data_IF_444644249463
#
_entry.id   IF_444644249463
#
_cell.length_a   1.000
_cell.length_b   1.000
_cell.length_c   1.000
_cell.angle_alpha   90.00
_cell.angle_beta   90.00
_cell.angle_gamma   90.00
#
_symmetry.space_group_name_H-M   'P 1'
#
loop_
_entity.id
_entity.type
_entity.pdbx_description
1 polymer ?
#
# COMPACT_ATOMS: atom_id res chain seq x y z
N UNK A 1 0.29 25.49 17.89
CA UNK A 1 -0.26 23.88 17.54
C UNK A 1 -0.69 24.36 16.49
N UNK A 2 -0.26 24.05 15.52
CA UNK A 2 -1.42 23.93 14.09
C UNK A 2 -2.69 24.19 13.66
N UNK A 3 -3.40 24.62 13.69
CA UNK A 3 -5.26 24.46 13.33
C UNK A 3 -5.59 24.50 11.91
N UNK A 4 -6.45 23.94 11.10
CA UNK A 4 -7.36 24.45 10.35
C UNK A 4 -9.04 24.09 10.89
N UNK A 5 -9.45 25.26 9.95
CA UNK A 5 -10.89 25.43 10.69
C UNK A 5 -11.58 25.02 9.01
N UNK A 6 -12.73 24.28 9.16
CA UNK A 6 -13.44 23.61 7.64
C UNK A 6 -14.63 23.26 8.04
N UNK A 7 -15.52 23.25 7.08
CA UNK A 7 -16.92 22.37 7.33
C UNK A 7 -16.52 20.97 7.68
N UNK A 8 -18.32 20.43 7.93
CA UNK A 8 -17.73 19.23 8.02
C UNK A 8 -17.38 18.08 7.33
N UNK A 9 -18.31 18.59 6.20
CA UNK A 9 -17.64 17.38 4.95
C UNK A 9 -16.55 17.50 4.59
N UNK A 10 -15.74 19.04 4.65
CA UNK A 10 -14.46 18.90 3.82
C UNK A 10 -13.59 18.32 5.22
N UNK A 11 -13.95 18.39 6.47
CA UNK A 11 -13.25 17.56 7.63
C UNK A 11 -13.15 16.14 7.37
N UNK A 12 -14.45 15.64 7.26
CA UNK A 12 -14.32 14.25 6.81
C UNK A 12 -13.75 13.68 5.66
N UNK A 13 -13.31 14.30 4.56
CA UNK A 13 -12.97 14.23 3.33
C UNK A 13 -11.31 14.13 3.35
N UNK A 14 -11.19 15.47 4.38
CA UNK A 14 -9.47 15.57 4.54
C UNK A 14 -8.75 13.96 5.25
N UNK A 15 -9.70 13.33 6.36
CA UNK A 15 -9.40 11.94 7.05
C UNK A 15 -9.04 10.97 5.95
N UNK A 16 -10.41 10.84 5.31
CA UNK A 16 -10.41 9.56 3.91
C UNK A 16 -8.85 10.26 3.17
N UNK A 17 -8.57 11.43 2.55
CA UNK A 17 -7.88 11.90 1.77
C UNK A 17 -6.29 11.56 2.06
N UNK A 18 -6.17 11.89 3.79
CA UNK A 18 -4.83 11.76 4.39
C UNK A 18 -4.59 9.97 3.97
N UNK A 19 -5.42 9.12 4.86
CA UNK A 19 -5.15 7.33 4.78
C UNK A 19 -5.24 6.76 3.64
N UNK A 20 -6.15 7.67 2.28
CA UNK A 20 -5.38 6.85 1.42
C UNK A 20 -4.28 7.03 0.42
N UNK A 21 -3.80 8.53 0.75
CA UNK A 21 -2.45 9.10 0.17
C UNK A 21 -1.77 8.33 1.08
N UNK A 22 -1.90 7.71 2.06
CA UNK A 22 -1.02 6.85 3.01
C UNK A 22 -0.69 5.58 2.69
N UNK A 23 -1.79 5.28 1.94
CA UNK A 23 -1.95 3.77 1.26
C UNK A 23 -1.31 3.56 -0.02
N UNK A 24 -1.58 4.85 -0.89
CA UNK A 24 -0.76 5.11 -2.17
C UNK A 24 0.46 5.08 -2.22
N UNK A 25 1.14 5.45 -1.05
CA UNK A 25 2.67 5.74 -0.73
C UNK A 25 3.14 4.01 -0.76
N UNK A 26 2.56 3.44 0.37
CA UNK A 26 2.71 1.95 0.52
C UNK A 26 2.85 0.92 -0.74
N UNK A 27 1.41 1.30 -2.02
CA UNK A 27 1.41 0.89 -2.45
C UNK A 27 2.67 0.71 -3.92
N UNK A 28 2.79 2.20 -4.16
CA UNK A 28 3.85 2.58 -5.21
C UNK A 28 4.92 1.89 -4.52
N UNK A 29 5.37 1.80 -3.20
CA UNK A 29 6.89 1.72 -3.00
C UNK A 29 7.05 0.16 -2.99
N UNK A 30 5.64 -0.93 -3.06
CA UNK A 30 5.58 -2.14 -3.18
C UNK A 30 5.66 -2.91 -4.40
N UNK A 31 4.86 -1.59 -5.81
CA UNK A 31 4.95 -1.25 -7.24
C UNK A 31 6.59 -1.84 -7.31
N UNK A 32 6.89 -0.93 -7.10
CA UNK A 32 8.38 -0.42 -7.27
C UNK A 32 9.57 -1.68 -6.93
N UNK A 33 9.33 -2.23 -5.57
CA UNK A 33 9.79 -3.32 -5.12
C UNK A 33 9.87 -4.82 -6.34
N UNK A 34 8.51 -4.95 -6.76
CA UNK A 34 7.71 -5.77 -7.87
C UNK A 34 9.08 -5.68 -9.01
N UNK A 35 9.39 -4.65 -9.43
CA UNK A 35 9.96 -4.34 -10.50
C UNK A 35 11.08 -4.56 -9.80
N UNK A 36 12.17 -4.10 -9.13
CA UNK A 36 13.31 -3.97 -8.68
C UNK A 36 13.19 -5.67 -8.71
N UNK A 37 12.74 -6.61 -8.18
CA UNK A 37 12.81 -8.25 -8.15
C UNK A 37 12.98 -8.76 -9.88
N UNK A 38 12.48 -7.62 -11.00
CA UNK A 38 12.43 -8.16 -12.01
C UNK A 38 13.58 -7.52 -12.93
N UNK A 39 14.46 -6.33 -12.70
CA UNK A 39 15.32 -6.18 -13.06
C UNK A 39 16.84 -6.04 -12.50
N UNK A 40 16.84 -6.65 -11.07
CA UNK A 40 17.71 -6.86 -10.59
C UNK A 40 18.12 -5.35 -9.40
N UNK A 41 17.07 -4.73 -9.21
CA UNK A 41 17.97 -3.78 -8.66
C UNK A 41 17.32 -3.48 -7.05
N UNK A 42 17.73 -2.84 -6.16
CA UNK A 42 17.77 -2.57 -4.55
C UNK A 42 16.51 -0.99 -4.71
N UNK A 43 15.41 -2.10 -3.96
CA UNK A 43 14.30 -0.98 -3.44
C UNK A 43 14.67 -0.47 -2.36
N UNK A 44 15.67 -0.72 -1.40
CA UNK A 44 15.82 -0.13 -0.20
C UNK A 44 16.88 1.09 -1.02
N UNK A 45 17.44 1.27 -2.12
CA UNK A 45 18.26 2.40 -2.13
C UNK A 45 17.22 3.54 -3.11
N UNK A 46 16.76 3.05 -3.66
CA UNK A 46 15.63 3.75 -4.70
C UNK A 46 14.40 4.48 -3.33
N UNK A 47 14.03 3.59 -2.61
CA UNK A 47 13.41 4.33 -1.39
C UNK A 47 14.00 5.64 -0.70
N UNK A 48 14.92 4.84 -0.57
CA UNK A 48 16.07 6.19 0.59
C UNK A 48 16.29 7.70 -0.22
N UNK A 49 16.75 7.13 -2.01
CA UNK A 49 16.80 8.42 -3.18
C UNK A 49 15.63 9.06 -2.53
N UNK A 50 14.94 8.50 -2.94
CA UNK A 50 13.41 8.99 -3.24
C UNK A 50 12.94 10.07 -1.82
N UNK A 51 13.39 9.53 -1.09
CA UNK A 51 13.18 10.19 0.35
C UNK A 51 13.67 11.00 0.76
N UNK A 52 15.17 11.38 -0.19
CA UNK A 52 15.59 12.87 0.43
C UNK A 52 15.38 13.98 -0.10
N UNK A 53 13.94 13.32 -1.16
CA UNK A 53 13.22 14.97 -1.82
C UNK A 53 12.15 14.96 -0.66
N UNK A 54 12.65 16.42 0.00
CA UNK A 54 11.57 16.95 0.75
C UNK A 54 10.40 17.42 0.31
N UNK A 55 9.84 16.93 -0.52
CA UNK A 55 8.53 16.73 -1.51
C UNK A 55 7.70 15.75 -0.95
N UNK A 56 8.39 14.66 -1.36
CA UNK A 56 8.26 13.01 -1.18
C UNK A 56 8.17 12.68 0.53
N UNK A 57 8.99 13.00 0.98
CA UNK A 57 8.95 12.66 2.17
C UNK A 57 10.27 11.12 2.75
N UNK A 58 10.60 10.46 3.67
CA UNK A 58 10.70 9.04 3.85
C UNK A 58 9.83 8.48 4.21
N UNK A 59 8.94 8.81 5.21
CA UNK A 59 8.09 7.94 5.47
C UNK A 59 7.19 7.59 4.91
N UNK A 60 6.23 6.39 5.28
CA UNK A 60 5.86 5.45 4.46
C UNK A 60 6.33 4.81 3.29
N UNK A 61 7.25 4.83 3.01
CA UNK A 61 8.47 4.17 1.62
C UNK A 61 9.16 2.95 1.86
N UNK A 62 8.60 2.49 2.86
CA UNK A 62 8.19 0.98 2.99
C UNK A 62 8.02 -0.67 2.42
N UNK A 63 8.68 -0.75 1.47
CA UNK A 63 8.19 -2.02 0.53
C UNK A 63 7.80 -3.60 1.89
N UNK A 64 7.37 -4.15 1.41
CA UNK A 64 6.95 -5.39 2.77
C UNK A 64 5.40 -6.39 2.18
N UNK A 65 4.86 -7.20 2.74
CA UNK A 65 3.94 -7.74 2.11
C UNK A 65 2.29 -7.14 1.75
N UNK A 66 2.12 -5.89 1.71
CA UNK A 66 0.92 -4.58 1.42
C UNK A 66 0.60 -4.40 2.85
N UNK A 67 -0.07 -3.32 3.23
CA UNK A 67 -0.26 -2.32 3.98
C UNK A 67 -2.14 -3.41 4.43
N UNK A 68 -1.92 -3.73 5.38
CA UNK A 68 -3.05 -4.30 6.67
C UNK A 68 -3.94 -3.14 7.96
N UNK A 69 -4.32 -3.85 8.84
CA UNK A 69 -4.80 -3.17 9.77
C UNK A 69 -6.14 -2.89 9.54
N UNK A 70 -6.94 -1.86 10.37
CA UNK A 70 -8.40 -1.51 10.51
C UNK A 70 -8.46 -0.51 9.71
N UNK A 71 -7.97 0.46 9.78
CA UNK A 71 -7.54 1.80 9.10
C UNK A 71 -7.87 1.70 7.45
N UNK A 72 -6.74 1.45 6.86
CA UNK A 72 -6.09 2.04 5.17
C UNK A 72 -7.15 1.01 4.45
N UNK A 73 -7.63 -0.31 4.99
CA UNK A 73 -8.11 -1.43 4.28
C UNK A 73 -9.65 -0.36 4.26
N UNK A 74 -10.13 0.03 5.39
CA UNK A 74 -12.02 0.54 5.24
C UNK A 74 -11.64 1.63 4.68
N UNK A 75 -11.01 2.51 5.38
CA UNK A 75 -10.87 3.91 4.49
C UNK A 75 -10.54 4.09 3.30
N UNK A 76 -10.10 3.07 2.43
CA UNK A 76 -9.55 3.18 0.94
C UNK A 76 -10.95 2.43 0.20
N UNK A 77 -11.43 1.66 0.41
CA UNK A 77 -12.54 1.36 0.31
C UNK A 77 -13.68 2.02 0.57
N UNK A 78 -14.14 2.28 2.19
CA UNK A 78 -15.32 3.73 1.87
C UNK A 78 -15.40 4.75 1.07
N UNK A 79 -13.54 5.32 0.76
CA UNK A 79 -13.36 6.31 -0.22
C UNK A 79 -14.01 6.21 -1.27
N UNK A 80 -13.16 5.06 -1.97
CA UNK A 80 -13.84 4.73 -2.90
C UNK A 80 -15.37 4.06 -3.42
N UNK A 81 -15.74 3.55 -2.94
CA UNK A 81 -17.46 3.54 -2.56
C UNK A 81 -18.14 5.05 -2.94
N UNK A 82 -17.95 5.83 -1.86
CA UNK A 82 -18.69 7.31 -1.62
C UNK A 82 -18.17 7.53 -2.96
N UNK A 83 -16.90 7.48 -3.41
CA UNK A 83 -16.90 8.02 -4.89
C UNK A 83 -17.83 7.44 -6.22
N UNK A 84 -17.76 6.33 -5.83
CA UNK A 84 -18.72 5.59 -6.70
C UNK A 84 -20.05 5.95 -6.86
N UNK A 85 -20.96 6.04 -5.43
CA UNK A 85 -22.20 6.90 -5.15
C UNK A 85 -22.22 8.18 -6.05
N UNK A 86 -21.40 9.04 -6.05
CA UNK A 86 -21.04 10.33 -6.55
C UNK A 86 -21.14 10.41 -8.18
N UNK A 87 -20.86 8.92 -8.61
CA UNK A 87 -20.44 9.28 -10.12
C UNK A 87 -19.20 9.15 -10.38
N UNK A 88 -17.95 9.56 -9.70
CA UNK A 88 -16.70 9.65 -9.70
C UNK A 88 -16.35 8.29 -9.73
N UNK A 89 -15.45 7.78 -10.60
CA UNK A 89 -14.67 6.69 -11.64
C UNK A 89 -13.59 6.87 -10.51
N UNK A 90 -13.02 6.75 -9.36
CA UNK A 90 -11.42 7.31 -8.40
C UNK A 90 -10.60 6.11 -8.80
N UNK A 91 -10.20 6.30 -10.18
CA UNK A 91 -9.36 5.07 -10.81
C UNK A 91 -7.89 4.82 -10.75
N UNK A 92 -7.44 5.88 -9.42
CA UNK A 92 -5.97 5.59 -9.24
C UNK A 92 -6.15 5.10 -7.50
N UNK A 93 -7.34 5.07 -6.84
CA UNK A 93 -7.68 4.31 -5.90
C UNK A 93 -8.06 2.91 -5.76
N UNK A 94 -8.84 3.32 -6.83
CA UNK A 94 -8.89 1.62 -7.58
C UNK A 94 -7.85 0.55 -7.80
N UNK A 95 -6.72 1.13 -8.29
CA UNK A 95 -5.48 0.89 -8.44
C UNK A 95 -4.60 0.33 -7.00
N UNK A 96 -4.80 1.47 -6.44
CA UNK A 96 -4.22 0.91 -4.95
C UNK A 96 -4.81 -0.33 -4.76
N UNK A 97 -6.13 -0.33 -4.31
CA UNK A 97 -6.75 -1.22 -3.69
C UNK A 97 -6.61 -2.89 -4.26
N UNK A 98 -6.03 -2.28 -5.62
CA UNK A 98 -5.87 -3.81 -6.65
C UNK A 98 -4.80 -4.29 -6.24
N UNK A 99 -3.64 -3.60 -6.46
CA UNK A 99 -2.28 -3.48 -6.27
C UNK A 99 -2.53 -4.24 -4.95
N UNK A 100 -2.46 -3.80 -3.89
CA UNK A 100 -2.34 -4.12 -2.38
C UNK A 100 -3.06 -5.28 -2.24
N UNK A 101 -4.28 -5.80 -2.84
CA UNK A 101 -4.75 -7.08 -2.90
C UNK A 101 -3.63 -8.12 -3.50
N UNK A 102 -3.39 -7.65 -4.85
CA UNK A 102 -2.25 -8.46 -5.54
C UNK A 102 -0.94 -8.67 -4.33
N UNK A 103 -0.61 -7.63 -3.88
CA UNK A 103 1.01 -8.14 -2.86
C UNK A 103 1.08 -9.24 -1.94
N UNK A 104 -0.41 -9.32 -1.63
CA UNK A 104 -0.56 -10.57 -0.65
C UNK A 104 0.03 -11.92 -1.47
N UNK A 105 -0.83 -11.47 -2.72
CA UNK A 105 -0.76 -13.04 -3.16
C UNK A 105 0.92 -13.27 -3.65
N UNK A 106 1.46 -12.16 -3.99
CA UNK A 106 2.91 -12.08 -4.62
C UNK A 106 3.77 -13.09 -3.13
N UNK A 107 4.10 -12.69 -2.12
CA UNK A 107 4.33 -13.11 -0.96
C UNK A 107 4.61 -14.73 -1.17
N UNK A 108 2.83 -15.21 -1.72
CA UNK A 108 2.38 -16.66 -1.88
C UNK A 108 3.62 -17.39 -2.54
N UNK A 109 3.32 -16.07 -3.96
CA UNK A 109 4.48 -16.69 -5.22
C UNK A 109 5.63 -16.93 -4.80
N UNK A 110 6.16 -16.04 -4.03
CA UNK A 110 7.77 -15.94 -3.75
C UNK A 110 8.00 -17.53 -2.71
N UNK A 111 7.04 -17.49 -1.81
CA UNK A 111 7.20 -18.73 -1.28
C UNK A 111 7.38 -20.03 -2.24
N UNK A 112 6.17 -20.57 -3.07
CA UNK A 112 6.31 -21.44 -4.08
C UNK A 112 7.29 -21.52 -4.29
N UNK A 113 8.19 -20.55 -5.17
CA UNK A 113 8.96 -20.19 -6.02
C UNK A 113 10.04 -20.97 -5.80
N UNK A 114 10.68 -20.66 -4.19
CA UNK A 114 11.81 -20.87 -3.08
C UNK A 114 11.93 -22.41 -2.85
N UNK A 115 10.73 -22.41 -2.44
CA UNK A 115 10.29 -23.91 -2.15
C UNK A 115 9.58 -25.39 -2.50
N UNK A 116 9.46 -24.77 -4.24
CA UNK A 116 8.85 -25.66 -4.90
C UNK A 116 7.12 -25.21 -4.55
N UNK A 117 6.46 -25.41 -5.90
CA UNK A 117 5.12 -25.34 -6.12
C UNK A 117 3.91 -25.94 -5.09
N UNK A 118 4.51 -27.19 -4.85
CA UNK A 118 3.76 -28.18 -4.16
C UNK A 118 4.15 -28.11 -2.14
N UNK A 119 3.87 -27.17 -1.73
CA UNK A 119 3.95 -26.64 -0.62
C UNK A 119 3.47 -28.06 0.76
N UNK A 120 2.72 -28.73 0.03
CA UNK A 120 2.13 -30.26 0.86
C UNK A 120 3.38 -30.76 2.04
N UNK A 121 2.64 -30.95 3.60
CA UNK A 121 3.85 -31.43 4.51
C UNK A 121 5.24 -30.51 4.59
N UNK A 122 5.05 -29.42 4.12
CA UNK A 122 6.27 -28.52 4.56
C UNK A 122 5.33 -27.63 5.74
N UNK A 123 6.70 -27.45 6.58
CA UNK A 123 6.36 -26.40 7.84
C UNK A 123 6.84 -25.23 7.32
N UNK A 124 5.89 -24.24 7.33
CA UNK A 124 6.34 -22.85 7.45
C UNK A 124 6.33 -21.89 8.44
N UNK A 125 7.48 -21.55 9.05
CA UNK A 125 7.39 -20.58 10.44
C UNK A 125 6.52 -19.13 10.07
N UNK A 126 5.77 -18.53 10.80
CA UNK A 126 5.10 -16.98 10.59
C UNK A 126 5.68 -16.31 11.70
N UNK A 127 6.80 -15.60 11.61
CA UNK A 127 7.21 -14.58 12.22
C UNK A 127 6.42 -13.28 12.15
N UNK A 128 5.51 -12.81 13.12
CA UNK A 128 4.29 -11.66 12.52
C UNK A 128 3.38 -11.91 12.34
N UNK A 129 1.90 -11.76 12.99
CA UNK A 129 0.74 -11.91 13.08
C UNK A 129 -0.34 -10.88 13.14
N UNK A 130 0.57 -9.01 13.74
CA UNK A 130 -0.21 -7.96 13.64
C UNK A 130 -0.76 -7.07 12.82
#
# INVERSE_FOLDING_TARGET
TPFVITNPVTAELIKYACNTFLATKITFINEIANLCDKVGADVHQIAKAMGLDGRISPKFLHPGPGYGGSCFPKDTEALYHFASTCGYDFKLLKGVISANKRQRELMIDKIKHHLGSNLKGKTIGILGLG
#
